data_IF_131357684354
#
_entry.id   IF_131357684354
#
_cell.length_a   1.000
_cell.length_b   1.000
_cell.length_c   1.000
_cell.angle_alpha   90.00
_cell.angle_beta   90.00
_cell.angle_gamma   90.00
#
_symmetry.space_group_name_H-M   'P 1'
#
loop_
_entity.id
_entity.type
_entity.pdbx_description
1 polymer ?
#
# COMPACT_ATOMS: atom_id res chain seq x y z
N UNK A 1 -18.75 11.66 60.67
CA UNK A 1 -18.68 13.43 61.02
C UNK A 1 -18.42 13.80 59.96
N UNK A 2 -19.41 14.29 58.87
CA UNK A 2 -20.00 15.20 58.68
C UNK A 2 -19.58 16.54 58.89
N UNK A 3 -18.85 17.11 57.65
CA UNK A 3 -18.90 18.02 57.20
C UNK A 3 -18.43 19.25 57.76
N UNK A 4 -18.10 20.72 57.15
CA UNK A 4 -17.65 22.19 57.12
C UNK A 4 -16.41 22.68 57.05
N UNK A 5 -15.53 23.01 56.25
CA UNK A 5 -16.02 24.09 55.94
C UNK A 5 -15.15 24.44 54.75
N UNK A 6 -15.66 24.68 53.84
CA UNK A 6 -16.22 25.62 52.95
C UNK A 6 -15.28 26.93 52.26
N UNK A 7 -15.04 26.90 50.87
CA UNK A 7 -14.84 27.74 50.40
C UNK A 7 -13.90 29.41 49.64
N UNK A 8 -14.17 29.63 48.70
CA UNK A 8 -12.66 30.62 48.21
C UNK A 8 -11.72 29.92 47.69
N UNK A 9 -11.53 29.73 46.49
CA UNK A 9 -12.19 30.60 45.46
C UNK A 9 -12.00 30.23 44.18
N UNK A 10 -13.24 30.19 42.99
CA UNK A 10 -13.37 30.19 41.70
C UNK A 10 -12.07 31.76 41.52
N UNK A 11 -11.27 31.12 40.13
CA UNK A 11 -10.62 31.83 39.38
C UNK A 11 -10.41 30.86 38.23
N UNK A 12 -11.02 30.52 37.38
CA UNK A 12 -10.91 31.12 35.50
C UNK A 12 -9.00 31.21 35.65
N UNK A 13 -9.14 29.87 34.68
CA UNK A 13 -8.11 30.31 33.17
C UNK A 13 -8.77 28.93 32.73
N UNK A 14 -9.75 29.23 32.04
CA UNK A 14 -9.76 28.65 30.32
C UNK A 14 -8.59 28.82 29.67
N UNK A 15 -7.91 27.79 29.32
CA UNK A 15 -6.92 27.47 28.57
C UNK A 15 -7.50 26.58 27.34
N UNK A 16 -7.59 27.26 26.08
CA UNK A 16 -7.89 27.70 24.83
C UNK A 16 -7.67 26.44 24.46
N UNK A 17 -9.10 25.89 23.51
CA UNK A 17 -8.77 24.71 22.30
C UNK A 17 -7.84 25.68 21.41
N UNK A 18 -6.60 24.47 21.56
CA UNK A 18 -5.78 24.38 20.58
C UNK A 18 -6.53 23.74 19.36
N UNK A 19 -6.74 24.81 18.46
CA UNK A 19 -6.73 24.51 17.15
C UNK A 19 -5.66 24.07 16.40
N UNK A 20 -5.47 22.72 16.02
CA UNK A 20 -4.29 21.64 15.38
C UNK A 20 -4.50 22.74 13.74
N UNK A 21 -3.41 23.16 13.72
CA UNK A 21 -2.95 23.66 12.37
C UNK A 21 -3.05 23.11 11.35
N UNK A 22 -3.39 22.65 10.61
CA UNK A 22 -3.30 21.88 9.64
C UNK A 22 -2.24 22.29 8.87
N UNK A 23 -1.46 21.37 8.71
CA UNK A 23 -0.14 21.55 8.19
C UNK A 23 -0.28 21.58 6.64
N UNK A 24 0.11 22.34 6.47
CA UNK A 24 0.14 22.81 4.62
C UNK A 24 0.94 22.24 4.70
N UNK A 25 1.67 21.23 4.32
CA UNK A 25 2.77 20.34 3.90
C UNK A 25 2.37 21.08 1.94
N UNK A 26 3.40 22.22 2.06
CA UNK A 26 4.05 22.81 0.51
C UNK A 26 4.43 21.46 -0.08
N UNK A 27 3.65 21.17 -1.32
CA UNK A 27 3.65 20.73 -2.55
C UNK A 27 5.46 20.41 -2.82
N UNK A 28 6.35 20.27 -2.43
CA UNK A 28 7.95 20.00 -3.20
C UNK A 28 8.70 20.01 -1.98
N UNK A 29 8.20 19.03 -1.48
CA UNK A 29 9.48 17.82 -0.73
C UNK A 29 9.57 16.54 -1.15
N UNK A 30 10.39 16.68 -2.09
CA UNK A 30 11.31 15.60 -2.89
C UNK A 30 11.56 14.55 -2.02
N UNK A 31 10.95 14.16 -1.30
CA UNK A 31 10.91 13.38 0.13
C UNK A 31 12.14 12.69 -0.60
N UNK A 32 13.26 12.77 0.11
CA UNK A 32 15.07 11.85 0.52
C UNK A 32 14.93 11.78 1.48
N UNK A 33 13.60 10.28 1.69
CA UNK A 33 13.72 9.35 3.08
C UNK A 33 14.85 8.52 2.97
N UNK A 34 15.79 8.99 4.31
CA UNK A 34 16.95 7.62 4.18
C UNK A 34 16.30 6.71 3.95
N UNK A 35 17.07 5.83 2.96
CA UNK A 35 17.08 4.69 2.40
C UNK A 35 17.37 3.99 3.43
N UNK A 36 15.74 3.09 4.18
CA UNK A 36 15.97 2.05 5.21
C UNK A 36 15.90 0.73 4.77
N UNK A 37 16.85 0.45 3.11
CA UNK A 37 16.37 -0.77 2.56
C UNK A 37 15.70 -1.28 1.36
N UNK A 38 14.18 0.10 1.26
CA UNK A 38 13.27 0.08 0.82
C UNK A 38 13.51 0.62 -0.09
N UNK A 39 12.96 -0.22 -1.05
CA UNK A 39 12.25 0.38 -3.26
C UNK A 39 11.15 1.74 -2.38
N UNK A 40 11.25 2.99 -2.58
CA UNK A 40 10.23 3.99 -2.36
C UNK A 40 9.25 3.85 -3.77
N UNK A 41 7.76 3.76 -3.57
CA UNK A 41 7.04 3.89 -4.36
C UNK A 41 5.85 4.96 -4.53
N UNK A 42 6.21 5.10 -6.24
CA UNK A 42 5.69 6.38 -6.47
C UNK A 42 4.14 6.19 -6.46
N UNK A 43 3.46 7.44 -6.29
CA UNK A 43 1.81 7.28 -6.36
C UNK A 43 1.80 8.46 -8.14
N UNK A 44 0.53 7.75 -8.62
CA UNK A 44 0.11 8.63 -9.54
C UNK A 44 -1.17 9.32 -8.77
N UNK A 45 -1.75 8.46 -8.20
CA UNK A 45 -2.83 9.59 -7.62
C UNK A 45 -3.05 8.15 -5.56
N UNK A 46 -3.65 8.40 -4.99
CA UNK A 46 -4.14 7.91 -3.62
C UNK A 46 -4.16 6.81 -3.87
N UNK A 47 -4.78 6.23 -5.26
CA UNK A 47 -5.69 4.95 -5.04
C UNK A 47 -4.57 3.79 -6.01
N UNK A 48 -3.48 4.68 -6.74
CA UNK A 48 -2.49 4.01 -7.62
C UNK A 48 -1.31 4.25 -7.89
N UNK A 49 -0.46 3.16 -8.10
CA UNK A 49 0.81 3.26 -7.76
C UNK A 49 1.34 3.32 -9.43
N UNK A 50 2.89 4.67 -9.93
CA UNK A 50 3.24 4.77 -11.02
C UNK A 50 3.72 3.26 -11.44
N UNK A 51 3.74 2.53 -12.55
CA UNK A 51 4.69 1.47 -13.07
C UNK A 51 4.46 1.15 -14.09
N UNK A 52 5.45 1.15 -14.76
CA UNK A 52 5.86 1.64 -16.57
C UNK A 52 6.92 0.56 -16.99
N UNK A 53 7.39 -0.13 -16.52
CA UNK A 53 8.54 -1.48 -16.51
C UNK A 53 7.76 -2.32 -16.74
N UNK A 54 7.77 -2.81 -17.94
CA UNK A 54 7.43 -4.61 -18.36
C UNK A 54 8.27 -5.77 -17.72
N UNK A 55 7.90 -6.36 -17.12
CA UNK A 55 8.64 -7.38 -16.60
C UNK A 55 9.39 -8.33 -17.97
N UNK A 56 10.49 -9.22 -17.95
CA UNK A 56 10.69 -9.93 -18.91
C UNK A 56 10.24 -11.44 -18.41
N UNK A 57 10.94 -11.26 -16.92
CA UNK A 57 9.90 -12.75 -16.75
C UNK A 57 9.24 -13.09 -16.26
N UNK A 58 8.41 -14.32 -16.49
CA UNK A 58 7.29 -14.94 -16.79
C UNK A 58 6.22 -15.19 -15.57
N UNK A 59 7.43 -15.48 -15.00
CA UNK A 59 7.13 -15.79 -13.15
C UNK A 59 6.63 -14.61 -12.32
N UNK A 60 6.96 -13.72 -12.54
CA UNK A 60 6.45 -12.26 -11.89
C UNK A 60 5.21 -11.95 -11.65
N UNK A 61 5.21 -11.93 -10.24
CA UNK A 61 3.83 -12.34 -10.04
C UNK A 61 2.96 -13.10 -9.73
N UNK A 62 3.40 -14.03 -10.95
CA UNK A 62 2.58 -15.55 -10.93
C UNK A 62 2.66 -16.61 -10.22
N UNK A 63 4.58 -16.53 -9.33
CA UNK A 63 4.92 -17.69 -8.60
C UNK A 63 5.19 -16.94 -7.17
N UNK A 64 5.00 -17.72 -6.04
CA UNK A 64 5.14 -17.40 -4.76
C UNK A 64 6.93 -16.89 -4.74
N UNK A 65 7.41 -17.04 -5.12
CA UNK A 65 9.09 -16.91 -4.94
C UNK A 65 9.67 -15.71 -5.89
N UNK A 66 8.79 -15.42 -6.86
CA UNK A 66 8.81 -13.99 -7.70
C UNK A 66 7.79 -13.57 -7.40
N UNK A 67 7.25 -13.28 -6.05
CA UNK A 67 6.29 -12.20 -5.69
C UNK A 67 6.14 -11.02 -6.25
N UNK A 68 5.54 -9.76 -6.23
CA UNK A 68 5.14 -8.79 -6.24
C UNK A 68 5.59 -7.69 -5.03
N UNK A 69 7.16 -7.18 -4.70
CA UNK A 69 7.06 -6.67 -3.28
C UNK A 69 6.76 -5.42 -3.52
N UNK A 70 5.46 -5.14 -3.19
CA UNK A 70 5.00 -3.50 -2.77
C UNK A 70 5.13 -3.12 -1.37
N UNK A 71 5.66 -3.74 -0.70
CA UNK A 71 5.84 -2.89 0.76
C UNK A 71 4.70 -2.48 1.15
N UNK A 72 5.24 -1.39 2.39
CA UNK A 72 3.97 -0.56 3.35
C UNK A 72 3.64 -1.01 4.82
N UNK A 73 4.24 -2.00 4.98
CA UNK A 73 3.56 -2.64 6.47
C UNK A 73 3.98 -2.16 7.46
N UNK A 74 5.21 -1.29 7.11
CA UNK A 74 5.53 -0.30 8.61
C UNK A 74 5.15 1.20 8.95
N UNK A 75 4.55 1.30 7.41
CA UNK A 75 3.70 2.67 7.32
C UNK A 75 2.28 2.65 7.54
N UNK A 76 1.83 1.33 7.67
CA UNK A 76 0.43 0.76 7.63
C UNK A 76 -0.13 0.75 6.44
N UNK A 77 0.64 0.98 5.74
CA UNK A 77 -0.23 0.92 3.97
C UNK A 77 -0.24 -0.47 3.21
N UNK A 78 0.62 -1.38 4.15
CA UNK A 78 0.39 -3.04 3.36
C UNK A 78 -0.42 -3.37 2.43
N UNK A 79 -2.30 -3.06 2.99
CA UNK A 79 -2.95 -3.71 1.94
C UNK A 79 -3.17 -2.68 0.93
N UNK A 80 -3.10 -1.85 1.51
CA UNK A 80 -3.15 -0.65 0.46
C UNK A 80 -2.24 -0.64 -0.67
N UNK A 81 -1.08 -0.78 -0.52
CA UNK A 81 -0.10 -0.72 -1.65
C UNK A 81 -0.28 -1.96 -2.50
N UNK A 82 -0.65 -3.01 -2.02
CA UNK A 82 -1.62 -4.55 -2.66
C UNK A 82 -2.47 -3.65 -3.42
N UNK A 83 -3.39 -3.24 -3.31
CA UNK A 83 -4.74 -2.54 -3.78
C UNK A 83 -3.98 -1.31 -5.08
N UNK A 84 -3.16 -1.00 -4.48
CA UNK A 84 -2.64 0.45 -5.63
C UNK A 84 -1.97 -0.35 -6.41
N UNK A 85 -1.31 -1.32 -6.53
CA UNK A 85 -0.35 -2.10 -7.74
C UNK A 85 -1.32 -2.70 -8.32
N UNK A 86 -2.61 -3.09 -7.81
CA UNK A 86 -3.53 -3.81 -9.05
C UNK A 86 -4.39 -2.66 -9.53
N UNK A 87 -4.62 -1.16 -9.10
CA UNK A 87 -5.10 -0.67 -9.77
C UNK A 87 -4.29 0.37 -10.50
N UNK A 88 -3.13 -0.43 -10.47
CA UNK A 88 -2.02 0.46 -11.62
C UNK A 88 -1.75 -0.19 -12.87
N UNK A 89 -2.51 -1.65 -12.86
CA UNK A 89 -2.76 -2.61 -13.81
C UNK A 89 -4.15 -2.43 -14.66
N UNK A 90 -3.79 -2.79 -16.09
CA UNK A 90 -5.03 -3.06 -16.80
C UNK A 90 -4.48 -4.06 -17.65
N UNK A 91 -5.90 -4.78 -18.41
CA UNK A 91 -6.30 -5.92 -19.07
C UNK A 91 -5.13 -5.77 -20.68
N UNK A 92 -5.16 -6.61 -21.42
CA UNK A 92 -3.94 -6.93 -22.66
C UNK A 92 -4.68 -5.65 -23.33
N UNK A 93 -5.59 -5.12 -23.63
CA UNK A 93 -6.32 -3.89 -24.24
C UNK A 93 -6.62 -2.46 -23.43
N UNK A 94 -6.03 -2.83 -22.44
CA UNK A 94 -6.61 -1.24 -21.33
C UNK A 94 -8.04 -1.62 -20.52
N UNK A 95 -8.20 -2.69 -20.81
CA UNK A 95 -9.35 -3.06 -19.88
C UNK A 95 -9.05 -2.97 -18.55
N UNK A 96 -10.22 -2.22 -17.00
CA UNK A 96 -10.38 -2.54 -15.96
C UNK A 96 -10.40 -3.67 -15.49
N UNK A 97 -9.27 -4.24 -14.73
CA UNK A 97 -9.29 -4.75 -13.68
C UNK A 97 -10.22 -5.43 -12.62
N UNK A 98 -10.88 -6.40 -12.58
CA UNK A 98 -11.43 -6.87 -10.88
C UNK A 98 -10.40 -7.51 -10.31
N UNK A 99 -10.31 -7.76 -8.79
CA UNK A 99 -9.47 -8.99 -7.93
C UNK A 99 -10.30 -8.72 -6.96
N UNK A 100 -10.08 -9.69 -6.26
CA UNK A 100 -11.01 -10.41 -5.33
C UNK A 100 -9.50 -10.87 -4.11
N UNK A 101 -9.32 -10.87 -2.75
CA UNK A 101 -8.16 -11.46 -2.27
C UNK A 101 -8.69 -12.84 -2.05
N UNK A 102 -7.95 -13.10 -2.16
CA UNK A 102 -8.59 -15.05 -1.91
C UNK A 102 -7.62 -15.57 -0.72
N UNK A 103 -6.75 -15.05 0.15
CA UNK A 103 -6.10 -15.26 1.32
C UNK A 103 -4.89 -15.23 1.20
N UNK A 104 -3.97 -15.41 2.50
CA UNK A 104 -2.78 -15.25 2.21
C UNK A 104 -1.96 -16.76 2.33
N UNK A 105 -1.16 -16.76 2.01
CA UNK A 105 0.06 -18.31 2.33
C UNK A 105 1.26 -17.84 2.05
N UNK A 106 2.00 -19.44 1.79
CA UNK A 106 3.64 -18.88 0.92
C UNK A 106 4.40 -18.66 2.06
N UNK A 107 4.54 -18.65 2.97
CA UNK A 107 5.84 -17.96 4.41
C UNK A 107 7.40 -17.91 3.52
N UNK A 108 7.58 -16.38 3.42
CA UNK A 108 9.22 -16.24 2.82
C UNK A 108 9.86 -15.44 4.13
N UNK A 109 11.15 -15.54 4.00
CA UNK A 109 11.85 -14.92 5.02
C UNK A 109 11.75 -13.14 4.44
N UNK A 110 11.71 -12.43 5.98
CA UNK A 110 11.60 -11.11 5.39
C UNK A 110 11.98 -10.41 6.42
N UNK A 111 12.82 -9.59 6.75
CA UNK A 111 13.27 -8.75 7.88
C UNK A 111 12.01 -7.37 8.09
N UNK A 112 11.66 -7.23 7.22
CA UNK A 112 10.45 -6.38 7.76
C UNK A 112 9.15 -6.99 8.32
N UNK A 113 9.36 -8.07 8.49
CA UNK A 113 8.52 -8.66 9.64
C UNK A 113 8.56 -9.02 10.91
N UNK A 114 7.54 -9.00 11.66
CA UNK A 114 7.68 -8.50 12.95
C UNK A 114 8.08 -10.55 13.41
N UNK A 115 7.81 -11.10 12.79
CA UNK A 115 7.97 -12.65 12.86
C UNK A 115 9.11 -13.46 11.97
N UNK A 116 10.09 -12.82 11.53
CA UNK A 116 11.16 -12.91 10.30
C UNK A 116 10.03 -13.34 9.60
N UNK A 117 9.13 -13.68 9.07
CA UNK A 117 8.61 -14.49 7.56
C UNK A 117 7.39 -13.34 7.25
N UNK A 118 7.26 -12.94 5.97
CA UNK A 118 6.15 -11.95 5.36
C UNK A 118 5.61 -13.71 4.36
N UNK A 119 3.94 -13.39 4.95
CA UNK A 119 2.57 -13.94 4.63
C UNK A 119 2.34 -13.54 3.26
N UNK A 120 2.60 -14.41 2.11
CA UNK A 120 2.08 -13.62 0.42
C UNK A 120 0.60 -13.54 0.49
N UNK A 121 -0.10 -12.75 0.06
CA UNK A 121 -1.52 -12.63 -0.56
C UNK A 121 -1.16 -12.51 -1.44
N UNK A 122 -2.68 -13.80 -1.90
CA UNK A 122 -3.36 -13.89 -3.15
C UNK A 122 -4.12 -13.17 -3.31
N UNK A 123 -4.34 -12.40 -4.73
CA UNK A 123 -5.58 -11.90 -5.36
C UNK A 123 -5.53 -13.12 -6.79
N UNK A 124 -7.26 -13.21 -6.85
CA UNK A 124 -7.91 -13.14 -8.33
C UNK A 124 -8.00 -12.40 -9.21
N UNK A 125 -7.42 -12.49 -10.06
CA UNK A 125 -7.37 -10.78 -11.15
C UNK A 125 -8.32 -11.22 -11.88
N UNK A 126 -9.34 -10.58 -12.43
CA UNK A 126 -10.12 -10.87 -14.24
C UNK A 126 -10.21 -9.20 -14.41
N UNK A 127 -10.15 -9.14 -16.05
CA UNK A 127 -10.62 -8.19 -16.67
C UNK A 127 -11.89 -8.61 -17.39
N UNK A 128 -12.93 -7.96 -18.11
CA UNK A 128 -13.99 -8.08 -19.47
C UNK A 128 -13.54 -8.62 -19.97
N UNK A 129 -13.44 -9.71 -20.78
CA UNK A 129 -13.77 -10.76 -21.92
C UNK A 129 -12.21 -11.81 -21.82
N UNK A 130 -11.95 -12.09 -20.19
CA UNK A 130 -11.13 -12.99 -19.92
C UNK A 130 -11.49 -14.16 -19.30
N UNK A 131 -11.27 -15.22 -20.71
CA UNK A 131 -11.92 -16.32 -19.89
C UNK A 131 -11.49 -17.42 -18.60
N UNK A 132 -10.44 -16.91 -18.40
CA UNK A 132 -9.71 -17.72 -16.88
C UNK A 132 -9.29 -16.09 -15.80
N UNK A 133 -9.27 -16.88 -14.80
CA UNK A 133 -8.55 -15.84 -13.12
C UNK A 133 -7.33 -16.41 -13.67
N UNK A 134 -6.69 -15.57 -13.34
CA UNK A 134 -5.41 -15.15 -13.29
C UNK A 134 -4.97 -15.27 -11.75
N UNK A 135 -4.20 -15.81 -11.10
CA UNK A 135 -3.62 -15.20 -9.23
C UNK A 135 -2.33 -14.45 -9.55
N UNK A 136 -2.31 -13.58 -8.55
CA UNK A 136 -0.95 -13.10 -8.52
C UNK A 136 -0.85 -13.02 -6.97
N UNK A 137 0.30 -13.05 -6.86
CA UNK A 137 0.90 -13.40 -5.36
C UNK A 137 2.05 -11.56 -5.04
N UNK A 138 0.91 -11.23 -3.76
CA UNK A 138 1.54 -9.83 -3.21
C UNK A 138 2.48 -10.09 -2.16
N UNK A 139 3.44 -9.47 -2.00
CA UNK A 139 4.27 -9.16 -0.85
C UNK A 139 4.11 -7.63 -0.29
N UNK A 140 3.23 -7.38 0.62
CA UNK A 140 3.68 -6.07 1.25
C UNK A 140 4.14 -5.82 2.29
N UNK A 141 5.49 -7.07 2.79
CA UNK A 141 6.20 -6.61 3.84
C UNK A 141 7.69 -5.64 2.99
N UNK A 142 8.02 -6.00 2.25
CA UNK A 142 9.16 -6.21 1.18
C UNK A 142 9.08 -5.33 0.44
N UNK A 143 9.69 -4.18 -0.07
CA UNK A 143 9.79 -3.56 -1.28
C UNK A 143 10.70 -3.48 -2.22
N UNK A 144 10.51 -3.82 -3.52
CA UNK A 144 11.46 -3.88 -4.57
C UNK A 144 10.75 -2.67 -5.73
N UNK A 145 11.27 -2.76 -7.23
CA UNK A 145 11.03 -1.71 -8.08
C UNK A 145 9.56 -2.78 -8.64
N UNK A 146 8.46 -2.32 -8.87
CA UNK A 146 7.47 -2.88 -9.37
C UNK A 146 7.57 -2.62 -11.07
N UNK A 147 6.95 -4.04 -11.00
CA UNK A 147 6.69 -4.14 -12.70
C UNK A 147 5.84 -4.54 -13.55
N UNK A 148 5.17 -4.67 -14.87
CA UNK A 148 4.10 -4.75 -15.28
C UNK A 148 4.31 -6.48 -15.37
N UNK A 149 3.07 -7.44 -14.82
CA UNK A 149 3.12 -8.95 -14.83
C UNK A 149 3.18 -9.28 -16.57
N UNK A 150 3.35 -10.13 -16.89
CA UNK A 150 3.58 -10.73 -18.88
C UNK A 150 1.69 -10.94 -18.46
N UNK A 151 0.87 -10.04 -19.42
CA UNK A 151 -0.31 -10.36 -19.69
C UNK A 151 -1.32 -9.11 -19.44
N UNK A 152 -0.32 -8.17 -18.61
CA UNK A 152 -1.41 -7.31 -17.94
C UNK A 152 -0.45 -5.62 -19.00
N UNK A 153 -1.15 -4.62 -18.55
CA UNK A 153 -0.68 -3.23 -19.25
C UNK A 153 -1.03 -2.44 -18.23
N UNK A 154 0.34 -1.01 -17.73
CA UNK A 154 -0.23 -0.17 -17.28
C UNK A 154 -1.38 0.33 -17.84
N UNK A 155 -1.91 0.77 -16.58
CA UNK A 155 -3.45 1.81 -16.97
C UNK A 155 -3.38 3.06 -16.99
N UNK A 156 -3.50 3.67 -17.72
CA UNK A 156 -3.90 4.83 -18.11
C UNK A 156 -4.99 5.89 -17.11
N UNK A 157 -4.42 6.67 -16.41
CA UNK A 157 -4.97 7.73 -15.34
C UNK A 157 -5.51 8.63 -16.52
N UNK A 158 -6.56 9.26 -16.38
CA UNK A 158 -7.59 10.68 -16.81
C UNK A 158 -6.45 11.87 -16.70
N UNK A 159 -5.86 12.73 -16.94
CA UNK A 159 -4.91 13.71 -16.35
C UNK A 159 -6.33 14.53 -16.16
#
# INVERSE_FOLDING_TARGET
MKNILYTILIALFITACGSQKAIVSNANDSATRKSDGRYPQILVNKYAFLVEKYADDKSYGYEPENAIKVGGVAQSEGPTNERRFLNALAGPQGEELEYYRIGSCCAQPSENSVYGQALLDKYAVYHEGSKDTLVLYINMYDSEKLMIPKGFTARKFPN
#
